data_IF_367468886001
#
_entry.id   IF_367468886001
#
_cell.length_a   1.000
_cell.length_b   1.000
_cell.length_c   1.000
_cell.angle_alpha   90.00
_cell.angle_beta   90.00
_cell.angle_gamma   90.00
#
_symmetry.space_group_name_H-M   'P 1'
#
loop_
_entity.id
_entity.type
_entity.pdbx_description
1 polymer ?
#
# COMPACT_ATOMS: atom_id res chain seq x y z
N UNK A 1 24.85 -15.97 -43.29
CA UNK A 1 23.27 -15.20 -43.25
C UNK A 1 22.37 -16.43 -43.38
N UNK A 2 21.95 -17.08 -42.09
CA UNK A 2 21.13 -17.80 -41.74
C UNK A 2 19.94 -17.05 -41.64
N UNK A 3 18.33 -17.10 -42.35
CA UNK A 3 17.32 -16.77 -41.84
C UNK A 3 16.72 -17.91 -41.01
N UNK A 4 16.41 -17.15 -40.02
CA UNK A 4 15.61 -17.81 -38.86
C UNK A 4 13.73 -17.55 -39.50
N UNK A 5 13.35 -18.94 -39.79
CA UNK A 5 12.34 -19.59 -39.97
C UNK A 5 11.39 -19.23 -39.32
N UNK A 6 10.56 -17.80 -39.58
CA UNK A 6 9.30 -17.51 -39.00
C UNK A 6 8.31 -19.26 -38.47
N UNK A 7 8.34 -19.74 -37.78
CA UNK A 7 6.92 -20.67 -38.16
C UNK A 7 5.94 -20.19 -37.72
N UNK A 8 4.80 -20.20 -39.07
CA UNK A 8 3.83 -19.84 -39.00
C UNK A 8 2.78 -20.68 -38.38
N UNK A 9 2.27 -19.56 -37.15
CA UNK A 9 1.43 -19.78 -36.16
C UNK A 9 0.29 -20.76 -36.76
N UNK A 10 0.28 -22.16 -36.37
CA UNK A 10 -0.89 -22.82 -37.10
C UNK A 10 -2.26 -22.52 -36.59
N UNK A 11 -3.64 -22.48 -37.04
CA UNK A 11 -4.71 -22.31 -37.29
C UNK A 11 -5.10 -22.78 -36.03
N UNK A 12 -5.61 -21.72 -34.92
CA UNK A 12 -5.92 -22.23 -33.73
C UNK A 12 -7.16 -22.90 -33.96
N UNK A 13 -7.37 -24.42 -33.42
CA UNK A 13 -8.50 -25.40 -33.68
C UNK A 13 -9.55 -24.44 -32.95
N UNK A 14 -10.85 -24.72 -33.74
CA UNK A 14 -12.12 -23.75 -33.03
C UNK A 14 -12.67 -24.24 -31.91
N UNK A 15 -12.02 -25.33 -31.09
CA UNK A 15 -12.06 -26.39 -29.58
C UNK A 15 -11.21 -25.32 -28.85
N UNK A 16 -10.19 -24.91 -28.95
CA UNK A 16 -9.42 -24.37 -28.24
C UNK A 16 -9.73 -22.46 -28.11
N UNK A 17 -10.31 -21.78 -28.85
CA UNK A 17 -10.99 -20.53 -29.28
C UNK A 17 -12.02 -20.66 -28.59
N UNK A 18 -12.87 -21.48 -28.61
CA UNK A 18 -14.26 -21.16 -27.99
C UNK A 18 -13.73 -22.01 -26.45
N UNK A 19 -13.12 -22.43 -25.85
CA UNK A 19 -12.61 -22.83 -24.47
C UNK A 19 -11.95 -21.23 -23.94
N UNK A 20 -11.35 -20.91 -24.36
CA UNK A 20 -10.19 -19.93 -24.26
C UNK A 20 -11.90 -18.30 -24.02
N UNK A 21 -12.54 -18.64 -24.83
CA UNK A 21 -13.88 -17.35 -24.79
C UNK A 21 -14.64 -18.04 -23.78
N UNK A 22 -15.17 -18.98 -23.44
CA UNK A 22 -15.85 -18.98 -22.45
C UNK A 22 -15.40 -19.35 -21.13
N UNK A 23 -14.01 -19.71 -20.95
CA UNK A 23 -13.59 -19.20 -20.00
C UNK A 23 -13.41 -17.83 -19.06
N UNK A 24 -12.89 -17.02 -20.48
CA UNK A 24 -13.07 -15.70 -20.14
C UNK A 24 -13.74 -14.92 -20.36
N UNK A 25 -15.40 -15.50 -20.92
CA UNK A 25 -16.11 -14.99 -20.58
C UNK A 25 -16.62 -14.83 -19.00
N UNK A 26 -16.48 -14.99 -18.08
CA UNK A 26 -17.51 -15.31 -16.59
C UNK A 26 -16.70 -14.21 -15.73
N UNK A 27 -14.86 -13.86 -15.97
CA UNK A 27 -14.02 -13.13 -15.43
C UNK A 27 -14.83 -11.54 -15.92
N UNK A 28 -14.36 -11.65 -17.61
CA UNK A 28 -15.12 -10.38 -18.44
C UNK A 28 -16.45 -10.00 -17.50
N UNK A 29 -17.28 -10.81 -17.73
CA UNK A 29 -18.60 -10.07 -17.20
C UNK A 29 -18.79 -9.44 -15.91
N UNK A 30 -18.26 -10.47 -15.17
CA UNK A 30 -18.06 -10.00 -13.34
C UNK A 30 -17.54 -8.97 -13.24
N UNK A 31 -15.74 -8.81 -14.08
CA UNK A 31 -15.70 -7.70 -13.79
C UNK A 31 -16.05 -6.08 -14.73
N UNK A 32 -17.16 -6.30 -15.48
CA UNK A 32 -17.81 -5.11 -16.51
C UNK A 32 -18.88 -5.12 -15.50
N UNK A 33 -19.98 -6.40 -14.75
CA UNK A 33 -20.66 -5.46 -13.91
C UNK A 33 -20.69 -5.09 -12.60
N UNK A 34 -19.59 -5.55 -12.00
CA UNK A 34 -19.15 -4.88 -10.49
C UNK A 34 -17.97 -4.16 -10.72
N UNK A 35 -17.21 -4.13 -11.53
CA UNK A 35 -16.25 -2.81 -11.48
C UNK A 35 -16.97 -1.45 -12.48
N UNK A 36 -17.48 -2.05 -13.35
CA UNK A 36 -17.60 -0.44 -14.17
C UNK A 36 -18.80 0.21 -14.06
N UNK A 37 -19.76 -0.80 -13.00
CA UNK A 37 -21.18 -0.13 -12.66
C UNK A 37 -20.89 0.53 -12.05
N UNK A 38 -19.96 -0.06 -10.25
CA UNK A 38 -20.07 0.64 -9.28
C UNK A 38 -18.87 2.19 -9.51
N UNK A 39 -17.95 2.12 -10.53
CA UNK A 39 -17.13 3.06 -10.97
C UNK A 39 -18.30 4.27 -11.66
N UNK A 40 -19.10 3.79 -12.52
CA UNK A 40 -20.01 4.90 -12.81
C UNK A 40 -20.98 5.68 -12.36
N UNK A 41 -21.68 4.83 -10.90
CA UNK A 41 -22.42 5.59 -9.88
C UNK A 41 -21.29 6.59 -9.07
N UNK A 42 -20.26 6.05 -9.11
CA UNK A 42 -19.14 7.16 -8.02
C UNK A 42 -19.25 8.02 -9.23
N UNK A 43 -18.39 8.49 -10.54
CA UNK A 43 -18.84 9.56 -11.27
C UNK A 43 -19.63 10.28 -11.91
N UNK A 44 -20.72 9.93 -11.76
CA UNK A 44 -22.24 10.44 -11.71
C UNK A 44 -22.69 11.07 -10.35
N UNK A 45 -22.34 10.57 -8.99
CA UNK A 45 -22.42 10.94 -7.79
C UNK A 45 -21.54 12.24 -7.60
N UNK A 46 -20.21 12.19 -8.51
CA UNK A 46 -19.34 12.85 -8.01
C UNK A 46 -19.94 14.48 -8.79
N UNK A 47 -20.84 14.71 -9.36
CA UNK A 47 -21.32 15.71 -9.94
C UNK A 47 -22.87 16.27 -9.34
N UNK A 48 -23.37 15.68 -8.41
CA UNK A 48 -24.47 16.24 -7.95
C UNK A 48 -24.31 15.99 -6.32
N UNK A 49 -25.12 17.36 -5.62
CA UNK A 49 -24.92 17.19 -4.28
C UNK A 49 -26.21 16.87 -3.82
N UNK A 50 -26.16 16.08 -2.58
CA UNK A 50 -27.90 15.84 -1.91
C UNK A 50 -28.15 16.77 -1.49
N UNK A 51 -29.52 17.27 -1.04
CA UNK A 51 -30.01 18.58 -0.85
C UNK A 51 -30.77 17.92 0.96
N UNK A 52 -30.83 18.65 1.62
CA UNK A 52 -31.63 17.84 3.37
C UNK A 52 -32.90 17.24 2.44
N UNK A 53 -33.41 17.32 1.97
CA UNK A 53 -34.66 16.41 1.47
C UNK A 53 -34.42 15.22 0.76
N UNK A 54 -32.99 14.70 0.49
CA UNK A 54 -32.42 13.63 0.09
C UNK A 54 -32.71 13.86 -1.42
N UNK A 55 -32.91 14.90 -2.09
CA UNK A 55 -33.13 15.30 -3.52
C UNK A 55 -31.48 15.50 -4.32
N UNK A 56 -31.04 15.12 -5.13
CA UNK A 56 -29.88 15.17 -6.02
C UNK A 56 -30.09 16.72 -6.64
N UNK A 57 -28.75 16.98 -6.45
CA UNK A 57 -29.06 18.79 -6.98
C UNK A 57 -27.71 18.69 -8.07
N UNK A 58 -27.68 19.20 -9.46
CA UNK A 58 -26.40 18.97 -10.49
C UNK A 58 -25.49 20.43 -9.89
N UNK A 59 -24.09 19.75 -9.22
CA UNK A 59 -23.38 21.10 -9.11
C UNK A 59 -22.31 21.42 -10.19
N UNK A 60 -22.17 20.69 -11.23
CA UNK A 60 -21.30 20.30 -12.13
C UNK A 60 -19.66 19.52 -11.64
N UNK A 61 -19.11 20.79 -11.77
CA UNK A 61 -17.28 20.60 -11.49
C UNK A 61 -17.02 21.75 -10.05
N UNK A 62 -17.88 21.70 -9.46
CA UNK A 62 -17.69 22.60 -7.64
C UNK A 62 -17.21 21.59 -7.10
N UNK A 63 -17.28 20.40 -6.80
CA UNK A 63 -16.87 19.13 -5.71
C UNK A 63 -15.57 19.32 -6.30
N UNK A 64 -14.92 19.33 -7.65
CA UNK A 64 -13.79 18.67 -8.25
C UNK A 64 -12.99 19.94 -7.58
N UNK A 65 -13.43 21.53 -8.09
CA UNK A 65 -12.40 22.53 -7.85
C UNK A 65 -12.48 22.87 -5.86
N UNK A 66 -13.31 22.00 -5.19
CA UNK A 66 -13.09 22.16 -4.03
C UNK A 66 -11.77 21.19 -3.88
N UNK A 67 -12.05 19.94 -4.41
CA UNK A 67 -10.98 18.74 -3.65
C UNK A 67 -9.57 19.50 -4.36
N UNK A 68 -9.11 19.92 -5.37
CA UNK A 68 -8.04 20.63 -5.41
C UNK A 68 -7.23 22.46 -5.25
N UNK A 69 -8.91 22.91 -4.23
CA UNK A 69 -8.18 23.97 -2.76
C UNK A 69 -8.11 23.42 -2.21
N UNK A 70 -8.80 22.21 -1.71
CA UNK A 70 -8.38 21.34 -0.06
C UNK A 70 -7.24 20.70 -0.18
N UNK A 71 -6.61 20.23 -1.48
CA UNK A 71 -5.60 19.52 -1.37
C UNK A 71 -3.92 20.40 -1.93
N UNK A 72 -4.38 21.85 -1.89
CA UNK A 72 -3.12 22.82 -1.58
C UNK A 72 -3.40 23.66 -0.72
N UNK A 73 -4.13 23.48 -0.16
CA UNK A 73 -4.72 24.23 1.56
C UNK A 73 -4.89 25.65 1.43
N UNK A 74 -6.05 26.24 0.30
CA UNK A 74 -6.12 27.33 0.04
C UNK A 74 -7.13 28.57 0.65
N UNK A 75 -7.73 26.97 1.55
CA UNK A 75 -9.15 27.82 2.71
C UNK A 75 -8.59 27.18 3.78
N UNK A 76 -8.74 28.12 4.92
CA UNK A 76 -8.26 28.39 6.33
C UNK A 76 -8.87 27.37 7.15
N UNK A 77 -10.49 26.56 6.73
CA UNK A 77 -11.00 25.59 7.52
C UNK A 77 -9.94 24.02 6.88
N UNK A 78 -9.49 23.72 6.17
CA UNK A 78 -8.64 22.91 5.65
C UNK A 78 -7.67 22.13 5.65
N UNK A 79 -6.77 22.50 6.41
CA UNK A 79 -5.66 21.66 6.97
C UNK A 79 -5.47 20.52 7.71
N UNK A 80 -6.39 19.72 7.34
CA UNK A 80 -6.65 18.18 7.90
C UNK A 80 -6.82 17.56 6.04
N UNK A 81 -7.25 18.33 4.92
CA UNK A 81 -7.53 17.97 4.04
C UNK A 81 -5.91 17.67 3.08
N UNK A 82 -5.41 18.32 3.22
CA UNK A 82 -4.09 19.18 2.89
C UNK A 82 -3.12 18.14 3.55
N UNK A 83 -2.98 17.81 4.54
CA UNK A 83 -2.20 17.09 5.45
C UNK A 83 -3.00 15.35 5.79
N UNK A 84 -4.20 15.19 5.22
CA UNK A 84 -4.19 13.95 4.79
C UNK A 84 -3.83 13.26 3.40
N UNK A 85 -3.65 14.34 2.39
CA UNK A 85 -2.56 14.17 1.07
C UNK A 85 -1.42 13.51 1.64
N UNK A 86 -0.96 14.88 2.42
CA UNK A 86 0.40 14.16 2.83
C UNK A 86 0.82 13.06 3.75
N UNK A 87 -0.12 12.29 4.74
CA UNK A 87 -0.50 11.37 5.10
C UNK A 87 -0.10 10.35 4.22
N UNK A 88 -1.08 10.09 2.90
CA UNK A 88 -1.16 9.91 2.11
C UNK A 88 0.33 8.99 1.48
N UNK A 89 0.83 9.91 1.06
CA UNK A 89 2.02 10.34 0.48
C UNK A 89 3.09 10.05 1.03
N UNK A 90 3.08 9.97 2.56
CA UNK A 90 4.14 9.35 3.36
C UNK A 90 4.14 7.90 3.77
N UNK A 91 2.83 7.14 3.82
CA UNK A 91 2.85 5.96 3.73
C UNK A 91 3.13 5.47 2.24
N UNK A 92 2.61 5.96 1.18
CA UNK A 92 3.28 5.73 0.04
C UNK A 92 4.76 5.99 0.01
N UNK A 93 5.59 6.52 0.28
CA UNK A 93 7.07 6.33 0.66
C UNK A 93 7.47 5.72 1.27
N UNK A 94 7.00 6.01 2.65
CA UNK A 94 7.33 4.16 3.68
C UNK A 94 7.04 3.22 3.24
N UNK A 95 6.55 2.88 2.20
CA UNK A 95 5.93 1.53 1.60
C UNK A 95 7.35 1.28 0.16
N UNK A 96 7.78 2.05 -0.07
CA UNK A 96 8.28 2.12 -1.43
C UNK A 96 10.23 2.30 -0.95
N UNK A 97 10.29 3.20 -0.13
CA UNK A 97 11.75 3.15 0.28
C UNK A 97 12.45 3.15 2.10
N UNK A 98 10.89 2.52 2.52
CA UNK A 98 11.44 1.74 4.00
C UNK A 98 11.22 -0.25 3.63
N UNK A 99 9.61 -0.52 3.19
CA UNK A 99 9.47 -1.46 3.93
C UNK A 99 9.76 -2.60 2.69
N UNK A 100 9.52 -2.13 1.06
CA UNK A 100 9.96 -2.75 0.51
C UNK A 100 11.45 -3.32 0.69
N UNK A 101 12.50 -2.28 0.79
CA UNK A 101 13.66 -2.64 0.92
C UNK A 101 14.11 -3.72 1.99
N UNK A 102 13.80 -2.88 3.39
CA UNK A 102 13.54 -3.93 4.68
C UNK A 102 12.83 -6.03 3.94
N UNK A 103 11.81 -5.54 3.71
CA UNK A 103 11.31 -7.05 2.78
C UNK A 103 12.38 -7.97 2.04
N UNK A 104 13.35 -7.13 1.37
CA UNK A 104 14.55 -7.18 0.13
C UNK A 104 15.44 -8.04 1.09
N UNK A 105 15.91 -7.32 2.06
CA UNK A 105 17.07 -7.80 2.83
C UNK A 105 16.12 -9.03 3.53
N UNK A 106 15.22 -9.11 4.56
CA UNK A 106 14.97 -9.96 5.48
C UNK A 106 14.76 -11.23 4.52
N UNK A 107 14.23 -10.85 3.16
CA UNK A 107 13.86 -12.34 1.88
C UNK A 107 15.25 -12.91 1.95
N UNK A 108 16.19 -12.37 1.49
CA UNK A 108 17.68 -12.55 1.25
C UNK A 108 18.09 -13.72 2.07
N UNK A 109 17.89 -12.60 3.30
CA UNK A 109 18.26 -13.36 4.73
C UNK A 109 18.10 -14.98 4.74
N UNK A 110 16.70 -15.16 4.56
CA UNK A 110 15.85 -16.44 4.85
C UNK A 110 16.31 -17.32 3.27
N UNK A 111 16.23 -16.51 2.36
CA UNK A 111 16.60 -17.40 1.34
C UNK A 111 18.01 -18.44 1.15
N UNK A 112 19.20 -16.88 1.79
CA UNK A 112 20.51 -17.89 1.78
C UNK A 112 20.64 -18.48 3.08
N UNK A 113 19.76 -18.58 3.98
CA UNK A 113 19.27 -19.63 5.23
C UNK A 113 20.97 -18.90 6.27
N UNK A 114 20.57 -17.54 6.08
CA UNK A 114 21.39 -16.92 7.25
C UNK A 114 21.11 -17.48 8.70
N UNK A 115 22.26 -17.12 9.73
CA UNK A 115 21.98 -17.23 11.17
C UNK A 115 20.79 -16.75 11.51
N UNK A 116 19.67 -17.28 12.50
CA UNK A 116 18.71 -17.56 12.76
C UNK A 116 17.23 -17.08 11.62
N UNK A 117 17.10 -17.68 10.22
CA UNK A 117 16.74 -17.77 9.39
C UNK A 117 15.05 -18.58 9.87
N UNK A 118 15.43 -19.36 10.77
CA UNK A 118 14.03 -20.06 11.06
C UNK A 118 12.98 -18.92 12.16
N UNK A 119 13.66 -18.48 13.09
CA UNK A 119 12.93 -17.52 13.96
C UNK A 119 12.84 -16.20 13.30
N UNK A 120 13.21 -15.52 12.24
CA UNK A 120 13.30 -15.06 11.30
C UNK A 120 12.07 -15.22 10.58
N UNK A 121 12.09 -16.29 10.07
CA UNK A 121 10.68 -16.80 9.08
C UNK A 121 9.49 -17.00 10.04
N UNK A 122 9.43 -17.39 10.93
CA UNK A 122 8.51 -17.19 11.66
C UNK A 122 7.66 -16.01 12.16
N UNK A 123 8.74 -15.18 12.63
CA UNK A 123 8.81 -13.77 13.29
C UNK A 123 7.82 -13.18 12.02
N UNK A 124 8.17 -13.18 11.19
CA UNK A 124 7.58 -12.36 9.83
C UNK A 124 6.75 -13.02 9.10
N UNK A 125 6.42 -14.20 9.30
CA UNK A 125 5.35 -14.73 8.86
C UNK A 125 3.91 -15.00 9.37
N UNK A 126 4.20 -14.93 11.45
CA UNK A 126 3.06 -14.95 11.77
C UNK A 126 2.22 -13.90 11.81
N UNK A 127 2.48 -12.41 11.86
CA UNK A 127 1.83 -11.09 11.81
C UNK A 127 1.07 -11.41 10.43
N UNK A 128 1.56 -12.09 9.16
CA UNK A 128 0.75 -12.40 8.05
C UNK A 128 -0.29 -12.95 7.94
N UNK A 129 -0.64 -13.63 8.46
CA UNK A 129 -1.69 -14.87 8.58
C UNK A 129 -2.67 -13.82 9.50
N UNK A 130 -2.32 -12.99 10.78
CA UNK A 130 -3.37 -12.49 12.05
C UNK A 130 -4.22 -11.07 10.64
N UNK A 131 -5.31 -11.39 11.30
CA UNK A 131 -6.38 -9.84 10.20
C UNK A 131 -5.66 -8.43 10.42
N UNK A 132 -5.76 -7.53 9.84
CA UNK A 132 -5.25 -6.42 10.29
C UNK A 132 -6.12 -5.65 11.69
N UNK A 133 -6.98 -6.37 11.63
CA UNK A 133 -8.17 -5.59 12.86
C UNK A 133 -7.46 -6.47 14.30
N UNK A 134 -7.10 -7.42 14.28
CA UNK A 134 -6.12 -8.14 15.29
C UNK A 134 -4.97 -7.28 15.71
N UNK A 135 -4.37 -7.32 14.83
CA UNK A 135 -3.13 -6.53 14.95
C UNK A 135 -3.17 -5.26 15.18
N UNK A 136 -4.25 -4.34 14.89
CA UNK A 136 -4.46 -3.14 15.95
C UNK A 136 -4.76 -3.19 17.03
N UNK A 137 -5.50 -3.67 17.10
CA UNK A 137 -6.51 -4.44 18.55
C UNK A 137 -5.09 -4.57 19.41
N UNK A 138 -4.19 -5.59 19.15
CA UNK A 138 -3.29 -5.88 19.87
C UNK A 138 -2.09 -4.46 19.87
N UNK A 139 -2.17 -3.65 18.73
CA UNK A 139 -0.94 -2.76 18.89
C UNK A 139 -1.51 -1.60 19.56
N UNK A 140 -2.76 -1.54 19.42
CA UNK A 140 -3.32 -0.22 20.37
C UNK A 140 -3.17 -0.84 22.14
N UNK A 141 -3.91 -1.71 22.76
CA UNK A 141 -3.43 -2.06 24.05
C UNK A 141 -1.94 -1.84 24.09
N UNK A 142 -1.06 -2.36 23.40
CA UNK A 142 0.43 -2.18 23.31
C UNK A 142 1.05 -0.71 23.79
N UNK A 143 0.59 0.26 22.95
CA UNK A 143 0.83 1.75 23.04
C UNK A 143 -0.29 2.78 23.79
N UNK A 144 -1.37 2.12 24.59
CA UNK A 144 -2.42 3.22 24.54
C UNK A 144 -2.42 2.85 26.72
N UNK A 145 -1.35 3.61 26.92
CA UNK A 145 -1.60 3.85 28.91
C UNK A 145 -1.61 2.63 29.70
N UNK A 146 -1.77 1.05 28.68
CA UNK A 146 -1.64 -0.24 29.77
C UNK A 146 -0.26 -0.20 30.56
N UNK A 147 -0.59 -0.64 31.40
CA UNK A 147 0.62 -1.42 32.95
C UNK A 147 2.11 -1.47 31.95
N UNK A 148 2.22 -2.42 30.91
CA UNK A 148 3.22 -2.59 29.78
C UNK A 148 3.80 -1.15 29.29
N UNK A 149 2.94 -0.61 28.82
CA UNK A 149 3.36 0.70 27.83
C UNK A 149 4.21 1.99 29.34
N UNK A 150 3.24 1.70 30.42
CA UNK A 150 3.61 2.79 31.43
C UNK A 150 5.09 2.02 32.20
N UNK A 151 5.30 0.74 32.28
CA UNK A 151 6.72 0.50 32.37
C UNK A 151 8.20 0.63 31.53
N UNK A 152 7.28 0.83 30.10
CA UNK A 152 8.29 1.12 29.25
C UNK A 152 8.71 3.04 28.80
N UNK A 153 7.52 3.56 29.17
CA UNK A 153 7.24 4.82 29.47
C UNK A 153 8.57 5.34 30.56
N UNK A 154 8.66 5.09 32.05
CA UNK A 154 9.64 4.98 32.91
C UNK A 154 10.58 4.71 32.75
N UNK A 155 11.15 4.06 31.54
CA UNK A 155 12.82 3.76 31.01
C UNK A 155 12.95 5.02 30.01
N UNK A 156 11.79 5.01 29.56
CA UNK A 156 12.48 6.40 28.41
C UNK A 156 12.41 7.82 29.21
N UNK A 157 11.63 7.96 30.15
CA UNK A 157 12.09 9.07 30.92
C UNK A 157 13.10 9.15 32.13
N UNK A 158 13.81 7.80 32.29
CA UNK A 158 15.09 7.85 32.88
C UNK A 158 15.97 8.13 31.77
N UNK A 159 16.02 7.85 30.35
CA UNK A 159 16.54 8.45 29.01
C UNK A 159 16.35 9.51 29.06
N UNK A 160 15.72 10.65 29.63
CA UNK A 160 15.14 11.97 29.29
C UNK A 160 13.80 11.98 28.39
N UNK A 161 13.32 11.18 28.15
CA UNK A 161 12.26 11.44 27.29
C UNK A 161 11.28 11.91 28.24
N UNK A 162 10.25 13.71 28.46
CA UNK A 162 9.46 14.37 29.09
C UNK A 162 7.82 14.55 28.88
N UNK A 163 7.75 14.01 27.28
CA UNK A 163 6.27 14.33 27.32
C UNK A 163 5.07 13.60 28.29
N UNK A 164 4.75 14.53 29.12
CA UNK A 164 3.56 14.09 30.19
C UNK A 164 1.92 13.84 29.68
N UNK A 165 2.10 14.08 28.11
CA UNK A 165 0.68 14.18 27.89
C UNK A 165 0.55 12.79 27.05
N UNK A 166 1.83 12.11 26.74
CA UNK A 166 2.12 10.61 26.05
C UNK A 166 1.69 9.83 27.24
N UNK A 167 2.54 10.25 28.23
CA UNK A 167 2.37 9.03 29.59
C UNK A 167 1.30 8.83 30.22
N UNK A 168 0.37 9.79 30.13
CA UNK A 168 -0.87 9.66 31.05
C UNK A 168 -1.97 9.64 30.11
N UNK A 169 -2.15 9.28 28.61
CA UNK A 169 -3.14 9.11 28.04
C UNK A 169 -2.69 8.16 26.81
N UNK A 170 -1.35 8.26 26.60
CA UNK A 170 -1.10 6.73 25.73
C UNK A 170 -0.65 7.42 24.33
N UNK A 171 0.19 7.00 23.46
CA UNK A 171 1.27 7.82 22.18
C UNK A 171 -0.18 7.81 21.58
N UNK A 172 -1.08 7.69 20.85
CA UNK A 172 -2.06 7.44 20.08
C UNK A 172 -3.72 8.54 20.08
N UNK A 173 -3.42 9.32 21.49
CA UNK A 173 -4.19 10.12 22.00
C UNK A 173 -3.58 11.49 21.97
N UNK A 174 -2.18 11.84 21.99
CA UNK A 174 -1.55 13.09 21.88
C UNK A 174 -1.41 12.66 19.98
N UNK A 175 -1.57 14.60 19.34
CA UNK A 175 -1.32 14.87 17.99
C UNK A 175 -0.07 14.59 17.66
N UNK A 176 0.63 15.15 18.60
CA UNK A 176 2.19 15.12 18.32
C UNK A 176 2.69 13.55 17.93
N UNK A 177 2.77 12.72 18.30
CA UNK A 177 3.15 11.61 18.42
C UNK A 177 2.10 10.35 17.89
N UNK A 178 0.44 10.54 17.81
CA UNK A 178 -0.17 9.70 16.96
C UNK A 178 0.36 9.18 15.92
N UNK A 179 0.64 10.05 14.83
CA UNK A 179 1.20 9.89 13.49
C UNK A 179 2.21 8.74 13.26
N UNK A 180 3.23 9.24 14.30
CA UNK A 180 4.38 8.71 13.70
C UNK A 180 4.39 7.24 14.60
N UNK A 181 3.75 6.92 15.66
CA UNK A 181 2.93 5.70 16.15
C UNK A 181 2.37 4.76 15.47
N UNK A 182 1.35 5.57 14.63
CA UNK A 182 0.67 5.31 13.34
C UNK A 182 2.42 4.65 12.21
N UNK A 183 3.15 5.55 12.18
CA UNK A 183 4.18 4.97 11.10
C UNK A 183 4.86 3.57 11.42
N UNK A 184 5.21 3.32 13.03
CA UNK A 184 5.87 2.43 13.29
C UNK A 184 4.98 1.18 13.00
N UNK A 185 3.75 1.26 13.50
CA UNK A 185 2.77 0.10 12.87
C UNK A 185 2.65 0.12 11.72
N UNK A 186 2.81 0.44 11.06
CA UNK A 186 2.47 0.48 9.44
C UNK A 186 4.44 0.11 8.77
N UNK A 187 5.48 0.16 9.36
CA UNK A 187 6.69 -0.32 9.13
C UNK A 187 6.60 -1.83 9.84
N UNK A 188 6.09 -2.32 10.72
CA UNK A 188 6.13 -3.32 11.32
C UNK A 188 5.26 -4.25 10.48
N UNK A 189 3.91 -3.70 9.97
CA UNK A 189 2.89 -4.74 9.51
C UNK A 189 3.14 -4.46 7.59
N UNK A 190 3.79 -3.54 6.97
CA UNK A 190 4.23 -3.70 5.67
C UNK A 190 5.43 -4.24 5.19
N UNK A 191 6.49 -4.91 6.21
CA UNK A 191 7.65 -5.51 5.82
C UNK A 191 6.98 -6.88 5.34
N UNK A 192 6.51 -7.37 6.66
CA UNK A 192 5.57 -8.74 7.00
C UNK A 192 4.87 -9.08 5.37
N UNK A 193 4.24 -8.45 4.75
CA UNK A 193 3.16 -8.34 4.00
C UNK A 193 4.04 -9.39 2.63
N UNK A 194 4.44 -8.68 2.13
CA UNK A 194 5.54 -8.99 0.68
C UNK A 194 6.97 -9.69 1.02
N UNK A 195 6.99 -10.30 2.35
CA UNK A 195 8.29 -11.18 2.76
C UNK A 195 7.93 -12.67 1.54
N UNK A 196 7.11 -13.42 1.43
CA UNK A 196 6.52 -14.52 0.86
C UNK A 196 6.61 -14.24 -0.37
N UNK A 197 6.29 -13.34 -1.29
CA UNK A 197 6.41 -12.79 -2.74
C UNK A 197 8.00 -13.03 -2.99
N UNK A 198 8.80 -12.25 -2.68
CA UNK A 198 10.10 -12.21 -2.74
C UNK A 198 10.96 -13.44 -2.29
N UNK A 199 10.69 -14.21 -1.29
CA UNK A 199 11.39 -15.81 -1.18
C UNK A 199 10.94 -16.31 -2.02
N UNK A 200 9.66 -16.58 -2.71
CA UNK A 200 9.07 -16.97 -3.92
C UNK A 200 10.23 -16.62 -4.91
N UNK A 201 10.25 -15.90 -5.26
CA UNK A 201 11.07 -15.10 -6.68
C UNK A 201 12.18 -15.75 -6.61
N UNK A 202 13.38 -15.34 -5.46
CA UNK A 202 14.65 -16.01 -5.45
C UNK A 202 14.57 -17.14 -5.34
N UNK A 203 13.27 -18.01 -4.37
CA UNK A 203 13.76 -19.58 -4.90
C UNK A 203 13.51 -20.19 -6.09
N UNK A 204 12.84 -19.41 -6.82
CA UNK A 204 13.41 -19.63 -8.73
C UNK A 204 14.47 -19.52 -9.13
N UNK A 205 15.66 -18.93 -8.71
CA UNK A 205 16.42 -18.46 -9.22
C UNK A 205 17.95 -19.74 -9.14
N UNK A 206 18.03 -19.73 -10.61
CA UNK A 206 19.42 -20.56 -11.01
C UNK A 206 20.26 -21.02 -10.17
N UNK A 207 20.50 -22.30 -9.01
CA UNK A 207 21.47 -21.80 -8.24
C UNK A 207 23.06 -22.20 -8.49
N UNK A 208 23.24 -22.71 -10.05
CA UNK A 208 24.49 -22.96 -10.92
C UNK A 208 24.99 -21.11 -10.95
N UNK A 209 23.97 -19.98 -10.67
CA UNK A 209 24.01 -18.71 -10.99
C UNK A 209 24.83 -18.09 -9.82
N UNK A 210 24.29 -18.63 -8.87
CA UNK A 210 25.26 -18.20 -7.20
C UNK A 210 26.19 -18.71 -6.52
N UNK A 211 26.27 -19.84 -7.23
CA UNK A 211 27.53 -21.35 -6.92
C UNK A 211 28.56 -20.40 -8.12
N UNK A 212 28.56 -20.23 -9.18
CA UNK A 212 29.38 -19.45 -10.13
C UNK A 212 30.07 -18.26 -9.52
N UNK A 213 28.87 -17.30 -9.21
CA UNK A 213 29.41 -16.39 -8.39
C UNK A 213 30.10 -16.49 -7.32
N UNK A 214 29.90 -17.08 -6.53
CA UNK A 214 30.80 -17.60 -5.48
C UNK A 214 32.46 -17.86 -5.09
N UNK A 215 32.13 -18.91 -7.18
CA UNK A 215 33.69 -18.72 -7.18
C UNK A 215 34.20 -17.77 -7.64
N UNK A 216 33.70 -17.36 -8.40
CA UNK A 216 33.91 -16.10 -8.70
C UNK A 216 34.55 -14.67 -7.28
N UNK A 217 34.36 -15.44 -6.30
CA UNK A 217 34.36 -15.05 -4.96
C UNK A 217 33.82 -13.29 -4.87
N UNK A 218 32.37 -13.34 -5.48
CA UNK A 218 31.47 -12.38 -5.41
C UNK A 218 30.77 -12.51 -3.88
N UNK A 219 31.40 -11.54 -2.96
CA UNK A 219 30.62 -11.37 -1.24
C UNK A 219 28.88 -11.27 -1.43
N UNK A 220 28.32 -11.95 -1.03
CA UNK A 220 26.92 -12.05 -0.01
C UNK A 220 26.04 -10.57 -0.81
N UNK A 221 26.75 -9.13 -0.16
CA UNK A 221 26.31 -8.43 -0.37
C UNK A 221 26.51 -8.01 -2.01
N UNK A 222 27.58 -8.42 -2.99
CA UNK A 222 27.55 -8.22 -3.92
C UNK A 222 26.70 -8.82 -5.09
N UNK A 223 26.66 -10.28 -4.82
CA UNK A 223 25.33 -11.22 -4.76
C UNK A 223 24.30 -10.67 -5.31
N UNK A 224 23.61 -10.11 -4.22
CA UNK A 224 22.25 -9.25 -3.42
C UNK A 224 22.19 -8.29 -4.62
N UNK A 225 23.01 -7.25 -4.58
CA UNK A 225 22.83 -6.01 -5.88
C UNK A 225 22.91 -6.28 -6.97
N UNK A 226 23.97 -6.78 -7.59
CA UNK A 226 24.25 -6.77 -8.89
C UNK A 226 23.57 -8.59 -9.36
N UNK A 227 23.49 -9.63 -8.54
CA UNK A 227 22.69 -10.10 -9.43
C UNK A 227 21.36 -10.78 -9.35
N UNK A 228 20.79 -10.82 -7.44
CA UNK A 228 19.73 -11.53 -7.14
C UNK A 228 18.41 -10.14 -7.68
N UNK A 229 18.41 -8.40 -7.44
CA UNK A 229 18.20 -7.71 -7.03
C UNK A 229 17.62 -7.66 -8.94
N UNK A 230 18.69 -7.73 -9.92
CA UNK A 230 18.40 -7.63 -11.22
C UNK A 230 17.63 -8.71 -12.07
N UNK A 231 17.61 -10.08 -11.30
CA UNK A 231 16.72 -11.26 -11.88
C UNK A 231 15.47 -11.50 -11.21
N UNK A 232 15.25 -11.08 -10.07
CA UNK A 232 13.70 -10.91 -9.78
C UNK A 232 12.80 -9.31 -9.99
N UNK A 233 14.05 -8.31 -10.96
CA UNK A 233 13.21 -7.14 -10.85
C UNK A 233 11.76 -6.96 -11.45
N UNK A 234 11.48 -7.69 -12.17
CA UNK A 234 9.80 -7.87 -12.60
C UNK A 234 8.91 -8.27 -11.24
N UNK A 235 9.48 -9.11 -10.61
CA UNK A 235 9.13 -9.17 -8.84
C UNK A 235 8.56 -8.03 -8.59
N UNK A 236 9.94 -7.24 -8.08
CA UNK A 236 10.08 -5.95 -7.51
C UNK A 236 9.07 -5.44 -7.76
N UNK A 237 9.07 -4.78 -9.49
CA UNK A 237 8.13 -3.89 -10.43
C UNK A 237 6.92 -4.13 -9.90
N UNK A 238 6.19 -5.41 -9.81
CA UNK A 238 4.48 -5.68 -9.66
C UNK A 238 4.63 -5.83 -7.88
N UNK A 239 6.06 -5.58 -6.93
CA UNK A 239 5.37 -5.37 -5.47
C UNK A 239 5.37 -4.03 -5.25
N UNK A 240 6.17 -3.00 -6.14
CA UNK A 240 6.00 -2.00 -5.59
C UNK A 240 4.80 -0.95 -6.38
N UNK A 241 4.46 -1.59 -7.39
CA UNK A 241 3.13 -1.24 -8.08
C UNK A 241 1.94 -1.39 -6.84
N UNK A 242 1.73 -2.65 -6.59
CA UNK A 242 0.69 -3.16 -5.22
C UNK A 242 1.07 -2.35 -4.34
N UNK A 243 1.97 -2.11 -3.52
CA UNK A 243 2.30 -1.28 -2.83
C UNK A 243 1.85 0.37 -2.69
N UNK A 244 2.06 1.03 -3.99
CA UNK A 244 1.24 2.13 -4.42
C UNK A 244 0.06 2.10 -4.56
N UNK A 245 -0.52 1.37 -4.56
CA UNK A 245 -1.77 0.72 -4.95
C UNK A 245 -2.38 0.82 -3.47
N UNK A 246 -1.68 0.07 -2.41
CA UNK A 246 -2.20 -0.43 -1.55
C UNK A 246 -2.35 0.94 -0.45
N UNK A 247 -1.42 2.00 -0.49
CA UNK A 247 -0.97 3.45 -0.15
C UNK A 247 -2.54 4.24 -0.02
N UNK A 248 -2.99 4.07 -1.56
CA UNK A 248 -4.17 5.42 -1.81
C UNK A 248 -5.14 4.62 -1.02
N UNK A 249 -5.33 3.39 -1.21
CA UNK A 249 -6.73 2.66 -0.18
C UNK A 249 -5.96 2.45 1.26
N UNK A 250 -5.11 3.18 1.88
CA UNK A 250 -4.56 2.91 3.57
C UNK A 250 -5.53 3.89 4.27
N UNK A 251 -6.43 3.42 4.95
CA UNK A 251 -7.50 3.47 5.96
C UNK A 251 -7.53 2.92 7.07
N UNK A 252 -7.43 1.53 7.00
CA UNK A 252 -7.88 0.63 8.30
C UNK A 252 -7.45 0.92 9.59
N UNK A 253 -6.12 1.05 9.55
CA UNK A 253 -5.31 1.68 10.79
C UNK A 253 -5.62 2.61 11.75
N UNK A 254 -5.91 4.01 10.54
CA UNK A 254 -5.94 5.02 10.98
C UNK A 254 -7.57 4.95 12.02
N UNK A 255 -8.45 4.10 11.47
CA UNK A 255 -9.64 4.31 11.44
C UNK A 255 -9.62 3.32 12.93
N UNK A 256 -8.82 2.34 13.08
CA UNK A 256 -8.86 1.20 14.29
C UNK A 256 -8.28 1.65 15.31
N UNK A 257 -6.97 2.05 15.12
CA UNK A 257 -5.74 2.65 15.82
C UNK A 257 -6.37 3.93 16.57
N UNK A 258 -6.54 5.39 16.18
CA UNK A 258 -7.33 6.42 16.51
C UNK A 258 -8.60 6.86 16.58
N UNK A 259 -9.64 5.89 15.45
CA UNK A 259 -10.89 6.03 15.87
C UNK A 259 -11.17 7.28 15.22
N UNK A 260 -12.51 7.24 13.98
CA UNK A 260 -12.93 8.16 13.48
C UNK A 260 -13.14 9.49 13.40
N UNK A 261 -13.52 9.88 14.97
CA UNK A 261 -13.98 10.98 15.26
C UNK A 261 -11.89 11.61 15.74
N UNK A 262 -11.18 11.36 16.47
CA UNK A 262 -10.18 11.30 16.67
C UNK A 262 -8.83 11.36 15.07
N UNK A 263 -9.19 10.74 14.62
CA UNK A 263 -8.42 11.16 13.38
C UNK A 263 -8.07 12.24 12.49
N UNK A 264 -9.42 13.08 12.56
CA UNK A 264 -9.56 13.95 12.00
C UNK A 264 -9.03 15.37 12.67
N UNK A 265 -9.10 15.19 14.23
CA UNK A 265 -8.69 15.99 15.33
C UNK A 265 -6.86 15.82 15.09
N UNK A 266 -6.57 14.74 15.57
CA UNK A 266 -5.35 14.37 15.35
C UNK A 266 -4.63 14.65 14.29
N UNK A 267 -4.80 14.71 12.94
CA UNK A 267 -4.53 15.20 11.97
C UNK A 267 -3.97 13.69 11.16
N UNK A 268 -4.37 12.40 11.67
CA UNK A 268 -3.77 11.13 11.08
C UNK A 268 -4.50 10.88 10.61
N UNK A 269 -5.62 11.04 9.68
CA UNK A 269 -6.26 10.52 8.35
C UNK A 269 -5.52 10.69 7.45
N UNK A 270 -6.10 9.77 6.63
CA UNK A 270 -5.38 9.39 5.01
C UNK A 270 -6.53 9.64 4.33
N UNK A 271 -6.00 10.13 2.67
CA UNK A 271 -7.39 10.24 1.39
C UNK A 271 -8.38 9.45 1.71
N UNK A 272 -8.12 8.42 1.87
CA UNK A 272 -8.92 7.05 1.86
C UNK A 272 -9.81 6.82 2.67
N UNK A 273 -8.97 7.31 4.01
CA UNK A 273 -9.84 7.60 5.70
C UNK A 273 -11.11 8.47 4.86
N UNK A 274 -10.93 9.68 4.68
CA UNK A 274 -11.24 10.92 4.41
C UNK A 274 -13.03 10.88 4.05
N UNK A 275 -12.38 10.06 2.51
CA UNK A 275 -13.44 9.27 1.84
C UNK A 275 -14.58 8.30 2.86
N UNK A 276 -14.17 7.58 3.39
CA UNK A 276 -14.73 6.34 4.35
C UNK A 276 -15.53 7.48 5.56
N UNK A 277 -15.28 8.27 6.04
CA UNK A 277 -15.80 8.92 7.52
C UNK A 277 -16.77 9.86 6.88
N UNK A 278 -16.84 10.71 5.50
CA UNK A 278 -17.82 11.20 4.45
C UNK A 278 -18.70 9.99 4.33
N UNK A 279 -18.76 8.85 3.88
CA UNK A 279 -19.57 8.01 3.79
C UNK A 279 -20.44 7.36 4.93
N UNK A 280 -19.60 7.14 6.14
CA UNK A 280 -20.14 6.49 7.68
C UNK A 280 -21.26 7.82 7.90
N UNK A 281 -20.45 9.11 7.85
CA UNK A 281 -21.96 10.22 8.08
C UNK A 281 -23.06 10.73 6.78
N UNK A 282 -23.30 9.69 6.32
CA UNK A 282 -23.94 9.86 5.30
C UNK A 282 -24.03 10.53 3.98
N UNK A 283 -22.72 11.22 4.21
CA UNK A 283 -22.53 11.93 2.56
C UNK A 283 -21.90 11.38 1.69
N UNK A 284 -22.38 10.20 0.43
CA UNK A 284 -21.51 9.37 -0.67
C UNK A 284 -21.44 10.38 -1.06
N UNK A 285 -22.22 11.13 -1.78
CA UNK A 285 -22.75 12.00 -3.08
C UNK A 285 -21.90 13.46 -3.01
N UNK A 286 -21.49 13.95 -4.17
CA UNK A 286 -20.50 14.84 -3.83
C UNK A 286 -18.94 14.85 -4.05
N UNK A 287 -18.83 15.52 -2.59
CA UNK A 287 -17.06 16.17 -2.70
C UNK A 287 -16.70 14.38 -2.46
N UNK A 288 -17.17 13.72 -1.64
CA UNK A 288 -16.11 12.19 -1.60
C UNK A 288 -16.21 11.79 -2.69
N UNK A 289 -17.42 11.26 -3.27
CA UNK A 289 -17.29 10.90 -4.68
C UNK A 289 -16.13 11.47 -5.44
N UNK A 290 -16.22 13.06 -5.55
CA UNK A 290 -15.12 13.69 -6.71
C UNK A 290 -13.96 13.30 -5.76
N UNK A 291 -13.75 13.19 -4.80
CA UNK A 291 -12.31 12.96 -4.38
C UNK A 291 -12.17 11.66 -4.67
N UNK A 292 -13.04 10.32 -4.91
CA UNK A 292 -12.41 9.29 -4.74
C UNK A 292 -12.30 8.84 -6.48
N UNK A 293 -12.94 9.88 -7.11
CA UNK A 293 -12.54 10.24 -8.98
C UNK A 293 -11.22 10.74 -9.22
N UNK A 294 -10.90 11.36 -8.14
CA UNK A 294 -9.66 12.38 -8.08
C UNK A 294 -8.34 11.72 -8.03
N UNK A 295 -8.47 11.21 -6.86
CA UNK A 295 -7.49 9.97 -6.41
C UNK A 295 -7.55 8.07 -7.57
N UNK A 296 -8.27 8.26 -8.02
CA UNK A 296 -8.42 7.04 -9.12
C UNK A 296 -7.66 7.94 -10.01
N UNK A 297 -7.50 9.00 -10.57
CA UNK A 297 -7.33 9.24 -11.93
C UNK A 297 -6.18 9.74 -11.65
N UNK A 298 -4.97 10.20 -11.06
CA UNK A 298 -4.20 10.47 -10.07
C UNK A 298 -3.57 9.04 -9.95
N UNK A 299 -3.60 8.42 -8.79
CA UNK A 299 -2.87 7.04 -8.53
C UNK A 299 -3.00 6.24 -9.78
N UNK A 300 -3.91 6.01 -10.72
CA UNK A 300 -3.88 5.38 -11.91
C UNK A 300 -3.19 5.85 -12.47
N UNK A 301 -2.65 7.53 -12.62
CA UNK A 301 -1.77 7.64 -13.59
C UNK A 301 0.06 7.14 -13.04
N UNK A 302 -0.03 7.73 -11.94
CA UNK A 302 1.37 7.64 -11.40
C UNK A 302 1.59 6.09 -11.26
N UNK A 303 1.02 5.06 -11.13
CA UNK A 303 1.21 4.01 -11.52
C UNK A 303 1.57 3.32 -12.73
N UNK A 304 0.91 3.81 -13.77
CA UNK A 304 1.30 3.67 -14.89
C UNK A 304 2.67 4.58 -15.38
N UNK A 305 2.65 5.68 -15.00
CA UNK A 305 4.60 6.23 -15.00
C UNK A 305 5.16 5.55 -14.37
N UNK A 306 5.24 5.24 -12.65
CA UNK A 306 5.74 4.56 -12.06
C UNK A 306 6.55 2.60 -12.83
N UNK A 307 5.70 2.35 -13.23
CA UNK A 307 6.13 1.07 -13.80
C UNK A 307 6.76 1.57 -15.25
N UNK A 308 6.29 2.13 -15.92
CA UNK A 308 7.53 2.74 -17.37
C UNK A 308 8.34 3.08 -16.49
N UNK A 309 8.52 3.61 -15.56
CA UNK A 309 10.08 4.36 -15.02
C UNK A 309 11.08 2.57 -14.76
N UNK A 310 10.33 1.61 -13.62
CA UNK A 310 10.79 0.91 -13.21
C UNK A 310 11.31 -0.38 -14.88
N UNK A 311 10.10 -0.35 -15.63
CA UNK A 311 10.31 -1.26 -16.83
C UNK A 311 11.85 -1.02 -17.49
N UNK A 312 11.96 0.84 -18.02
CA UNK A 312 13.21 1.15 -18.50
C UNK A 312 14.64 1.25 -17.51
N UNK A 313 14.58 0.84 -16.04
CA UNK A 313 15.83 0.46 -15.28
C UNK A 313 16.42 -1.11 -15.49
N UNK A 314 15.33 -1.66 -15.84
CA UNK A 314 15.65 -2.91 -16.49
C UNK A 314 14.48 -3.99 -16.91
N UNK A 315 14.77 -4.03 -18.03
CA UNK A 315 14.09 -4.23 -19.01
C UNK A 315 13.85 -5.65 -18.85
N UNK A 316 12.38 -6.68 -18.98
CA UNK A 316 12.01 -7.60 -19.07
C UNK A 316 12.78 -8.63 -20.19
N UNK A 317 13.63 -9.20 -19.84
CA UNK A 317 13.99 -10.01 -20.99
C UNK A 317 13.50 -11.27 -20.53
N UNK A 318 12.64 -11.65 -21.60
CA UNK A 318 11.98 -12.53 -21.95
C UNK A 318 12.78 -14.10 -22.21
N UNK A 319 12.87 -15.13 -21.12
CA UNK A 319 13.68 -16.61 -20.99
C UNK A 319 12.99 -17.29 -22.11
#
# INVERSE_FOLDING_TARGET
>A
MNKVAYKKRGKRSVGKTLFIYLGLAWPILHFTVFWFCMNIGMVYNSFFSENINGKLIFDGLEHYKDVFRYMFGIKKYEMISSKSWLNTLTIMGLALFINLPLTLVFSYMIYKKIFLHQALRVGMYVPCVLSVVILCLFYKISVSGTQTYKSLLTVLEKLGYKNQSVIKNGALADSSTAWNTILIFSVWTGVNGNIIYFNSAMARLPDSVLESAELDGASETRQFFSIVIPMIWPTITTMSITLISGALGWYIPSLLLVGESMAGTTGTGTVAWMIISNVNAGNATGYPAALGVVIAVLGGTFVLLFKKVMEKIYPEVEY
#
